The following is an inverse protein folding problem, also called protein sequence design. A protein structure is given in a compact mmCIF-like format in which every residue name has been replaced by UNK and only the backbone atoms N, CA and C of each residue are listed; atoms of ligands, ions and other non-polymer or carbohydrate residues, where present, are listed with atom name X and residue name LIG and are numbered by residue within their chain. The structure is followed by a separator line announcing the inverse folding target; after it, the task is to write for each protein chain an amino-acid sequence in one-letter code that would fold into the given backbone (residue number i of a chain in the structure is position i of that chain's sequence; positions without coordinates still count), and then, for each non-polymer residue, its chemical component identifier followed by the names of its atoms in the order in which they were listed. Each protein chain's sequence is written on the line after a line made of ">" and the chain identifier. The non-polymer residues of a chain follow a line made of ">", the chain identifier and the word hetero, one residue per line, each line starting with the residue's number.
data_IF_272924926627
#
_entry.id   IF_272924926627
#
_cell.length_a   1.000
_cell.length_b   1.000
_cell.length_c   1.000
_cell.angle_alpha   90.00
_cell.angle_beta   90.00
_cell.angle_gamma   90.00
#
_symmetry.space_group_name_H-M   'P 1'
#
loop_
_entity.id
_entity.type
_entity.pdbx_description
1 polymer ?
#
# COMPACT_ATOMS: atom_id res chain seq x y z
N UNK A 1 16.72 0.33 17.68
CA UNK A 1 16.69 0.98 16.13
C UNK A 1 14.89 1.55 16.12
N UNK A 2 14.50 2.27 15.25
CA UNK A 2 13.58 2.99 15.47
C UNK A 2 12.05 2.50 15.03
N UNK A 3 11.27 2.49 15.81
CA UNK A 3 9.72 1.94 15.04
C UNK A 3 9.75 1.21 14.14
N UNK A 4 9.01 0.24 13.90
CA UNK A 4 8.50 -1.22 13.09
C UNK A 4 10.23 -1.61 12.96
N UNK A 5 10.94 -1.29 12.41
CA UNK A 5 12.40 -1.89 11.41
C UNK A 5 13.04 -2.49 12.91
N UNK A 6 13.09 -2.46 13.69
CA UNK A 6 13.56 -2.55 14.99
C UNK A 6 14.55 -4.06 15.01
N UNK A 7 13.66 -5.22 14.58
CA UNK A 7 13.71 -6.66 14.08
C UNK A 7 14.16 -6.66 12.50
N UNK A 8 15.03 -7.29 12.13
CA UNK A 8 15.70 -7.46 10.89
C UNK A 8 14.79 -8.78 10.06
N UNK A 9 13.99 -9.33 10.05
CA UNK A 9 13.05 -10.27 9.77
C UNK A 9 11.83 -9.13 9.42
N UNK A 10 11.80 -8.37 9.93
CA UNK A 10 10.71 -7.40 9.76
C UNK A 10 10.89 -6.14 8.60
N UNK A 11 12.37 -5.86 8.75
CA UNK A 11 12.33 -4.44 8.41
C UNK A 11 12.60 -5.56 6.95
N UNK A 12 13.46 -6.37 6.82
CA UNK A 12 13.44 -7.32 5.11
C UNK A 12 12.41 -7.00 4.48
N UNK A 13 11.25 -7.74 5.13
CA UNK A 13 9.56 -7.97 4.76
C UNK A 13 9.39 -6.68 4.19
N UNK A 14 9.43 -5.47 5.18
CA UNK A 14 8.57 -4.62 5.30
C UNK A 14 9.40 -3.64 4.09
N UNK A 15 10.94 -3.53 3.52
CA UNK A 15 11.66 -2.74 2.65
C UNK A 15 11.07 -3.27 1.03
N UNK A 16 11.14 -4.50 1.37
CA UNK A 16 10.33 -5.46 0.26
C UNK A 16 8.94 -4.64 -0.05
N UNK A 17 8.34 -4.31 0.29
CA UNK A 17 6.84 -4.74 -0.02
C UNK A 17 6.17 -3.28 0.61
N UNK A 18 6.76 -2.37 1.41
CA UNK A 18 6.06 -0.96 2.18
C UNK A 18 6.66 -0.20 1.97
N UNK A 19 8.04 -0.14 1.54
CA UNK A 19 9.10 1.22 1.66
C UNK A 19 8.49 2.19 1.58
N UNK A 20 8.02 2.13 -0.03
CA UNK A 20 7.15 4.03 0.17
C UNK A 20 6.13 4.53 1.17
N UNK A 21 5.97 3.51 2.11
CA UNK A 21 5.10 4.07 3.45
C UNK A 21 6.27 4.65 4.22
N UNK A 22 7.27 4.80 3.97
CA UNK A 22 8.53 5.67 4.62
C UNK A 22 8.63 7.29 4.03
N UNK A 23 8.20 7.22 3.04
CA UNK A 23 8.04 8.54 2.08
C UNK A 23 7.23 9.12 2.59
N UNK A 24 7.66 10.34 2.56
CA UNK A 24 6.26 11.67 2.62
C UNK A 24 5.84 12.16 1.87
N UNK A 25 6.29 11.75 0.29
CA UNK A 25 4.95 11.85 -0.75
C UNK A 25 4.22 10.76 -0.87
N UNK A 26 4.64 9.87 -0.06
CA UNK A 26 3.19 8.95 -0.51
C UNK A 26 1.91 9.38 0.35
N UNK A 27 2.21 10.01 1.24
CA UNK A 27 1.50 10.58 2.60
C UNK A 27 0.47 11.84 1.83
N UNK A 28 1.66 12.76 1.39
CA UNK A 28 0.87 13.80 0.96
C UNK A 28 -0.24 13.51 -0.19
N UNK A 29 0.52 12.80 -1.36
CA UNK A 29 -0.83 12.27 -2.39
C UNK A 29 -1.77 12.07 -1.84
N UNK A 30 -1.58 11.11 -0.47
CA UNK A 30 -3.18 10.03 -0.27
C UNK A 30 -4.04 11.44 0.26
N UNK A 31 -3.45 12.62 0.88
CA UNK A 31 -4.10 13.56 1.67
C UNK A 31 -4.88 14.31 0.85
N UNK A 32 -3.95 14.35 -0.24
CA UNK A 32 -4.53 15.45 -1.77
C UNK A 32 -6.26 14.70 -2.72
N UNK A 33 -5.65 13.49 -2.30
CA UNK A 33 -7.03 12.78 -3.43
C UNK A 33 -8.02 12.57 -2.26
N UNK A 34 -7.99 12.26 -1.11
CA UNK A 34 -8.81 12.62 0.19
C UNK A 34 -9.63 14.07 0.22
N UNK A 35 -8.60 14.38 0.10
CA UNK A 35 -9.16 16.34 -0.07
C UNK A 35 -10.01 16.93 -1.50
N UNK A 36 -9.78 16.25 -2.81
CA UNK A 36 -10.27 16.37 -3.69
C UNK A 36 -11.61 14.90 -4.31
N UNK A 37 -12.43 14.74 -2.83
CA UNK A 37 -12.97 13.94 -2.35
C UNK A 37 -12.88 12.63 -3.21
N UNK A 38 -11.97 12.14 -3.55
CA UNK A 38 -12.06 10.29 -3.92
C UNK A 38 -12.19 9.19 -2.92
N UNK A 39 -12.93 8.63 -3.17
CA UNK A 39 -13.05 7.42 -2.33
C UNK A 39 -12.55 6.26 -2.70
N UNK A 40 -11.52 5.64 -1.94
CA UNK A 40 -10.79 4.93 -2.52
C UNK A 40 -11.68 2.91 -2.45
N UNK A 41 -11.65 2.62 -3.64
CA UNK A 41 -12.49 0.75 -3.45
C UNK A 41 -11.32 -0.22 -2.71
N UNK A 42 -12.03 -0.49 -1.71
CA UNK A 42 -11.77 -1.62 -0.28
C UNK A 42 -12.59 -2.60 -0.91
N UNK A 43 -11.44 -3.82 -1.10
CA UNK A 43 -12.20 -5.13 -1.75
C UNK A 43 -11.78 -6.10 0.00
N UNK A 44 -12.82 -6.49 0.03
CA UNK A 44 -12.53 -7.37 1.34
C UNK A 44 -12.46 -8.92 1.34
N UNK A 45 -11.66 -9.38 -0.07
CA UNK A 45 -11.02 -10.11 -0.39
C UNK A 45 -9.44 -10.22 -0.69
N UNK A 46 -8.68 -11.17 -1.17
CA UNK A 46 -7.45 -11.36 -2.05
C UNK A 46 -7.83 -10.48 -3.38
N UNK A 47 -6.25 -10.19 -3.64
CA UNK A 47 -6.18 -9.46 -5.45
C UNK A 47 -6.44 -10.48 -6.21
N UNK A 48 -6.19 -11.33 -6.24
CA UNK A 48 -5.97 -12.34 -7.16
C UNK A 48 -7.59 -13.20 -7.71
N UNK A 49 -8.50 -13.06 -6.76
CA UNK A 49 -10.07 -13.49 -6.45
C UNK A 49 -10.70 -12.34 -7.38
N UNK A 50 -9.97 -11.05 -7.72
CA UNK A 50 -10.91 -9.97 -8.88
C UNK A 50 -11.22 -10.33 -10.34
N UNK A 51 -12.39 -10.71 -10.70
CA UNK A 51 -13.26 -10.94 -12.34
C UNK A 51 -12.02 -10.61 -13.04
N UNK A 52 -11.57 -9.38 -13.00
CA UNK A 52 -10.51 -8.69 -14.10
C UNK A 52 -9.61 -9.13 -14.35
N UNK A 53 -9.45 -10.13 -13.57
CA UNK A 53 -7.46 -11.13 -13.73
C UNK A 53 -7.92 -11.63 -15.16
N UNK A 54 -8.98 -11.70 -15.69
CA UNK A 54 -9.47 -12.63 -16.68
C UNK A 54 -9.85 -12.05 -17.87
N UNK A 55 -10.02 -10.75 -18.27
CA UNK A 55 -11.06 -10.32 -18.98
C UNK A 55 -10.53 -9.51 -20.33
N UNK A 56 -8.59 -9.73 -20.18
CA UNK A 56 -7.92 -9.90 -21.39
C UNK A 56 -6.90 -10.64 -21.66
N UNK A 57 -7.32 -11.98 -21.75
CA UNK A 57 -7.08 -13.12 -22.65
C UNK A 57 -7.54 -13.23 -24.24
#
# INVERSE_FOLDING_TARGET
>A
GPFLLGNDLVREAFMKHHADLLDADFWQQHKERIAAGHVHDVFPYERDRRFMAHALA
#
